data_IF_914593921112
#
_entry.id   IF_914593921112
#
_cell.length_a   1.000
_cell.length_b   1.000
_cell.length_c   1.000
_cell.angle_alpha   90.00
_cell.angle_beta   90.00
_cell.angle_gamma   90.00
#
_symmetry.space_group_name_H-M   'P 1'
#
loop_
_entity.id
_entity.type
_entity.pdbx_description
1 polymer ?
#
# COMPACT_ATOMS: atom_id res chain seq x y z
N UNK A 1 -14.68 -25.35 1.04
CA UNK A 1 -13.87 -26.51 0.69
C UNK A 1 -12.67 -26.01 1.24
N UNK A 2 -12.77 -26.52 2.66
CA UNK A 2 -11.09 -26.29 3.35
C UNK A 2 -10.47 -27.48 4.21
N UNK A 3 -9.10 -27.44 3.95
CA UNK A 3 -7.55 -28.47 4.49
C UNK A 3 -8.00 -28.90 5.70
N UNK A 4 -6.99 -30.43 5.63
CA UNK A 4 -6.63 -30.61 7.22
C UNK A 4 -5.23 -30.99 6.95
N UNK A 5 -4.59 -30.82 7.84
CA UNK A 5 -2.94 -31.97 7.98
C UNK A 5 -3.23 -33.10 8.82
N UNK A 6 -2.24 -34.51 8.23
CA UNK A 6 -2.27 -35.67 9.19
C UNK A 6 -1.58 -35.55 10.70
N UNK A 7 -1.14 -36.24 11.25
CA UNK A 7 -0.49 -36.70 12.26
C UNK A 7 0.74 -36.76 12.58
N UNK A 8 1.43 -35.71 12.99
CA UNK A 8 2.62 -35.68 12.99
C UNK A 8 3.44 -36.68 14.41
N UNK A 9 3.73 -37.71 13.91
CA UNK A 9 4.97 -39.01 14.36
C UNK A 9 6.43 -38.98 14.00
N UNK A 10 6.58 -38.51 13.33
CA UNK A 10 7.84 -38.19 12.60
C UNK A 10 8.43 -37.30 12.01
N UNK A 11 9.53 -36.35 12.35
CA UNK A 11 9.49 -35.12 11.99
C UNK A 11 10.55 -35.66 11.00
N UNK A 12 10.87 -35.80 10.15
CA UNK A 12 11.90 -35.52 9.49
C UNK A 12 11.50 -34.59 7.97
N UNK A 13 12.58 -33.70 8.21
CA UNK A 13 13.06 -32.52 6.85
C UNK A 13 12.32 -32.42 6.23
N UNK A 14 10.83 -32.65 6.06
CA UNK A 14 9.76 -32.17 4.99
C UNK A 14 8.96 -30.89 4.88
N UNK A 15 8.99 -30.37 4.04
CA UNK A 15 7.75 -28.77 3.93
C UNK A 15 7.01 -29.46 4.63
N UNK A 16 5.70 -28.11 5.20
CA UNK A 16 4.26 -28.07 5.84
C UNK A 16 3.77 -28.98 4.08
N UNK A 17 3.16 -29.69 4.82
CA UNK A 17 2.05 -30.21 3.72
C UNK A 17 0.67 -30.62 4.34
N UNK A 18 -0.64 -30.20 3.47
CA UNK A 18 -1.98 -29.77 3.98
C UNK A 18 -2.83 -31.21 3.48
N UNK A 19 -3.26 -31.87 3.67
CA UNK A 19 -4.36 -32.94 3.61
C UNK A 19 -5.58 -32.58 3.60
N UNK A 20 -6.55 -32.62 2.90
CA UNK A 20 -8.36 -32.58 2.94
C UNK A 20 -8.88 -33.59 3.24
N UNK A 21 -9.67 -33.62 4.91
CA UNK A 21 -10.36 -34.76 4.80
C UNK A 21 -11.91 -34.08 5.27
N UNK A 22 -12.98 -35.63 5.07
CA UNK A 22 -14.03 -35.32 5.36
C UNK A 22 -14.70 -36.37 6.78
N UNK A 23 -15.19 -35.58 7.74
CA UNK A 23 -15.54 -36.80 8.92
C UNK A 23 -16.20 -35.99 10.10
N UNK A 24 -16.93 -36.77 10.66
CA UNK A 24 -17.02 -35.90 12.43
C UNK A 24 -16.32 -36.67 13.69
N UNK A 25 -15.46 -37.25 13.28
CA UNK A 25 -14.41 -37.99 14.37
C UNK A 25 -12.92 -38.31 13.78
N UNK A 26 -12.27 -37.10 14.81
CA UNK A 26 -10.76 -37.75 14.51
C UNK A 26 -9.61 -36.68 14.98
N UNK A 27 -8.98 -36.08 16.18
CA UNK A 27 -8.13 -35.11 16.24
C UNK A 27 -7.54 -34.75 15.02
N UNK A 28 -7.51 -33.94 14.89
CA UNK A 28 -7.49 -32.43 13.84
C UNK A 28 -6.25 -31.71 14.06
N UNK A 29 -5.28 -31.57 13.49
CA UNK A 29 -4.09 -30.01 13.79
C UNK A 29 -4.73 -28.94 13.27
N UNK A 30 -6.12 -28.56 12.66
CA UNK A 30 -6.37 -27.55 12.15
C UNK A 30 -7.97 -27.82 11.75
N UNK A 31 -8.74 -27.37 12.18
CA UNK A 31 -10.25 -27.32 11.77
C UNK A 31 -10.81 -26.34 11.39
N UNK A 32 -11.35 -25.89 10.98
CA UNK A 32 -12.01 -24.99 10.00
C UNK A 32 -13.63 -25.05 10.69
N UNK A 33 -13.98 -23.98 10.82
CA UNK A 33 -15.20 -23.55 11.04
C UNK A 33 -15.58 -22.22 11.07
N UNK A 34 -17.19 -22.03 10.42
CA UNK A 34 -18.23 -20.95 10.43
C UNK A 34 -19.38 -20.82 11.17
N UNK A 35 -19.62 -19.75 11.72
CA UNK A 35 -20.88 -19.20 12.79
C UNK A 35 -20.89 -18.09 12.58
N UNK A 36 -22.17 -17.84 12.58
CA UNK A 36 -23.21 -16.74 12.69
C UNK A 36 -22.64 -16.10 14.01
N UNK A 37 -22.93 -14.56 13.99
CA UNK A 37 -22.66 -13.72 14.93
C UNK A 37 -23.19 -14.06 15.95
N UNK A 38 -24.57 -14.16 16.05
CA UNK A 38 -25.50 -14.17 16.78
C UNK A 38 -25.68 -15.42 17.87
N UNK A 39 -24.45 -16.03 17.59
CA UNK A 39 -23.79 -17.26 18.49
C UNK A 39 -23.07 -17.22 19.33
N UNK A 40 -23.33 -17.44 20.29
CA UNK A 40 -21.50 -17.96 21.12
C UNK A 40 -21.51 -19.34 20.52
N UNK A 41 -20.68 -19.42 19.66
CA UNK A 41 -19.97 -20.70 19.26
C UNK A 41 -18.81 -21.33 19.88
N UNK A 42 -19.23 -21.52 21.52
CA UNK A 42 -18.70 -22.31 22.08
C UNK A 42 -17.24 -22.33 22.37
N UNK A 43 -16.12 -21.11 22.34
CA UNK A 43 -14.98 -20.89 22.61
C UNK A 43 -15.03 -19.97 23.30
N UNK A 44 -15.51 -18.80 23.75
CA UNK A 44 -16.24 -17.75 24.78
C UNK A 44 -15.21 -16.51 24.22
N UNK A 45 -15.19 -16.47 22.67
CA UNK A 45 -15.03 -15.07 21.87
C UNK A 45 -15.96 -15.17 20.70
N UNK A 46 -17.01 -14.42 21.16
CA UNK A 46 -18.42 -14.43 20.17
C UNK A 46 -17.46 -13.48 19.14
N UNK A 47 -18.32 -13.25 18.10
CA UNK A 47 -18.10 -12.46 17.02
C UNK A 47 -19.16 -11.33 16.93
N UNK A 48 -19.02 -10.46 16.09
CA UNK A 48 -20.12 -8.81 16.34
C UNK A 48 -20.46 -8.51 15.03
N UNK A 49 -20.81 -9.26 14.36
CA UNK A 49 -21.80 -9.27 13.53
C UNK A 49 -21.39 -8.73 12.26
N UNK A 50 -21.94 -8.12 11.34
CA UNK A 50 -21.14 -7.26 9.93
C UNK A 50 -20.16 -6.42 10.33
N UNK A 51 -19.28 -6.55 9.30
CA UNK A 51 -17.61 -5.73 9.70
C UNK A 51 -17.24 -5.85 10.55
N UNK A 52 -15.99 -5.56 11.32
CA UNK A 52 -15.18 -5.87 12.52
C UNK A 52 -14.64 -7.12 12.35
N UNK A 53 -14.86 -8.46 12.98
CA UNK A 53 -13.96 -8.85 13.58
C UNK A 53 -14.64 -10.06 12.43
N UNK A 54 -13.58 -10.10 11.53
CA UNK A 54 -14.04 -11.34 10.18
C UNK A 54 -13.95 -12.96 10.68
N UNK A 55 -12.77 -13.34 10.92
CA UNK A 55 -12.14 -14.52 11.78
C UNK A 55 -11.65 -14.37 12.75
N UNK A 56 -11.11 -15.72 13.26
CA UNK A 56 -10.28 -15.58 14.78
C UNK A 56 -9.91 -17.26 14.42
N UNK A 57 -8.14 -17.77 14.43
CA UNK A 57 -7.72 -18.67 15.01
C UNK A 57 -7.09 -18.50 16.24
N UNK A 58 -6.57 -19.85 16.68
CA UNK A 58 -6.25 -20.14 18.09
C UNK A 58 -4.54 -20.57 17.35
N UNK A 59 -3.33 -20.34 18.71
CA UNK A 59 -2.23 -20.54 18.21
C UNK A 59 -2.20 -22.48 18.13
N UNK A 60 -1.30 -22.57 17.59
CA UNK A 60 -0.80 -24.29 17.90
C UNK A 60 -0.63 -24.48 19.16
N UNK A 61 -2.08 -26.00 19.60
CA UNK A 61 -1.69 -26.32 20.63
C UNK A 61 -3.00 -27.68 20.54
N UNK A 62 -3.14 -28.42 21.70
CA UNK A 62 -4.12 -29.02 21.85
C UNK A 62 -5.97 -28.75 22.13
N UNK A 63 -6.57 -29.72 21.99
CA UNK A 63 -8.04 -29.40 21.97
C UNK A 63 -8.69 -28.63 20.76
N UNK A 64 -8.82 -26.97 21.01
CA UNK A 64 -9.50 -26.26 19.71
C UNK A 64 -7.73 -25.20 19.25
N UNK A 65 -6.83 -25.60 19.96
CA UNK A 65 -5.52 -25.16 19.40
C UNK A 65 -5.11 -25.43 17.85
N UNK A 66 -5.25 -24.61 16.76
CA UNK A 66 -5.01 -24.82 15.73
C UNK A 66 -6.26 -24.54 14.85
N UNK A 67 -7.41 -24.72 15.49
CA UNK A 67 -8.46 -23.98 14.98
C UNK A 67 -9.39 -22.69 14.27
N UNK A 68 -9.87 -22.27 13.37
CA UNK A 68 -9.93 -21.42 12.80
C UNK A 68 -11.22 -20.79 12.22
N UNK A 69 -11.65 -20.01 12.84
CA UNK A 69 -13.37 -19.94 13.38
C UNK A 69 -13.58 -18.67 12.23
N UNK A 70 -14.77 -18.30 11.12
CA UNK A 70 -15.47 -17.32 10.51
C UNK A 70 -16.49 -16.75 10.64
N UNK A 71 -16.88 -15.62 10.86
CA UNK A 71 -18.01 -14.73 10.96
C UNK A 71 -18.86 -15.16 9.56
N UNK A 72 -20.11 -16.12 9.73
CA UNK A 72 -21.12 -16.45 8.46
C UNK A 72 -21.92 -14.90 8.33
N UNK A 73 -22.02 -13.92 9.20
CA UNK A 73 -22.28 -12.27 8.85
C UNK A 73 -21.73 -11.59 8.32
N UNK A 74 -20.45 -12.20 7.35
CA UNK A 74 -19.58 -11.68 6.73
C UNK A 74 -19.86 -12.14 5.27
N UNK A 75 -20.03 -10.97 4.17
CA UNK A 75 -19.93 -11.06 2.90
C UNK A 75 -18.49 -11.81 2.71
N UNK A 76 -18.54 -13.11 2.73
CA UNK A 76 -17.36 -13.47 1.98
C UNK A 76 -17.69 -13.67 0.35
N UNK A 77 -16.36 -13.44 -0.05
CA UNK A 77 -15.94 -13.43 -1.93
C UNK A 77 -14.84 -14.05 -1.88
N UNK A 78 -15.21 -14.83 -3.20
CA UNK A 78 -13.81 -15.05 -4.02
C UNK A 78 -12.58 -14.30 -4.99
N UNK A 79 -12.92 -13.10 -5.41
CA UNK A 79 -11.86 -12.48 -6.02
C UNK A 79 -12.64 -10.78 -6.10
N UNK A 80 -13.51 -10.40 -5.55
CA UNK A 80 -14.06 -9.10 -5.45
C UNK A 80 -13.69 -8.57 -4.52
N UNK A 81 -13.21 -7.29 -4.50
CA UNK A 81 -13.52 -5.95 -3.04
C UNK A 81 -14.64 -5.87 -2.91
N UNK A 82 -15.76 -6.42 -3.23
CA UNK A 82 -17.17 -6.13 -2.71
C UNK A 82 -17.34 -6.50 -1.29
N UNK A 83 -16.59 -7.06 -0.43
CA UNK A 83 -16.01 -7.53 0.69
C UNK A 83 -15.61 -8.33 1.20
N UNK A 84 -14.93 -9.81 1.85
CA UNK A 84 -14.18 -10.15 2.23
C UNK A 84 -13.76 -11.09 1.23
N UNK A 85 -12.32 -11.21 1.01
CA UNK A 85 -11.96 -12.20 0.06
C UNK A 85 -11.51 -13.37 0.78
N UNK A 86 -12.09 -14.25 0.98
CA UNK A 86 -11.74 -15.42 2.27
C UNK A 86 -10.70 -16.12 1.90
N UNK A 87 -10.07 -16.41 0.45
CA UNK A 87 -8.72 -16.94 0.63
C UNK A 87 -7.49 -15.98 1.33
N UNK A 88 -8.00 -14.74 1.65
CA UNK A 88 -6.86 -13.81 2.05
C UNK A 88 -7.11 -13.89 3.83
N UNK A 89 -8.35 -13.57 3.98
CA UNK A 89 -8.47 -14.01 5.29
C UNK A 89 -8.21 -15.30 5.56
N UNK A 90 -8.88 -16.19 5.23
CA UNK A 90 -7.65 -17.76 5.45
C UNK A 90 -6.96 -17.45 6.01
N UNK A 91 -6.06 -17.06 4.78
CA UNK A 91 -4.56 -17.68 4.87
C UNK A 91 -4.01 -16.52 6.02
N UNK A 92 -4.34 -15.66 6.31
CA UNK A 92 -3.95 -14.73 7.71
C UNK A 92 -4.28 -15.78 9.07
N UNK A 93 -5.61 -16.38 8.98
CA UNK A 93 -6.18 -16.93 10.22
C UNK A 93 -4.66 -18.32 9.93
N UNK A 94 -4.82 -18.94 9.13
CA UNK A 94 -3.86 -20.22 8.86
C UNK A 94 -2.44 -19.65 9.53
N UNK A 95 -2.30 -18.20 9.45
CA UNK A 95 -1.00 -18.25 9.77
C UNK A 95 -1.13 -18.15 11.50
N UNK A 96 -2.04 -17.82 12.27
CA UNK A 96 -2.54 -17.93 12.96
C UNK A 96 -1.96 -19.35 13.92
N UNK A 97 -3.12 -20.36 13.19
CA UNK A 97 -3.15 -21.38 13.29
C UNK A 97 -1.93 -22.33 13.41
N UNK A 98 -0.96 -21.60 12.45
CA UNK A 98 0.38 -22.01 12.53
C UNK A 98 1.50 -21.38 13.28
N UNK A 99 1.30 -20.46 13.71
CA UNK A 99 1.80 -19.82 15.62
C UNK A 99 2.35 -18.14 15.28
N UNK A 100 2.41 -17.84 13.50
CA UNK A 100 2.31 -16.48 13.93
C UNK A 100 1.42 -15.44 14.99
N UNK A 101 1.73 -14.41 14.81
CA UNK A 101 1.29 -12.97 15.57
C UNK A 101 1.05 -12.31 14.58
N UNK A 102 0.45 -11.21 14.79
CA UNK A 102 0.28 -9.87 14.13
C UNK A 102 1.41 -9.38 13.39
N UNK A 103 1.62 -8.61 12.61
CA UNK A 103 2.88 -8.14 12.11
C UNK A 103 2.74 -6.68 12.52
N UNK A 104 3.10 -5.55 12.49
CA UNK A 104 3.18 -4.47 12.88
C UNK A 104 3.80 -3.65 10.92
N UNK A 105 4.08 -4.65 10.21
CA UNK A 105 4.34 -4.62 8.64
C UNK A 105 3.02 -4.38 8.11
N UNK A 106 2.56 -3.03 7.35
CA UNK A 106 0.79 -2.61 7.01
C UNK A 106 1.06 -3.60 5.44
N UNK A 107 2.19 -4.06 4.80
CA UNK A 107 2.58 -5.20 3.82
C UNK A 107 1.98 -6.25 3.77
N UNK A 108 2.35 -6.72 5.36
CA UNK A 108 2.10 -8.30 5.63
C UNK A 108 0.64 -9.28 5.78
N UNK A 109 0.80 -10.29 5.15
CA UNK A 109 -0.40 -10.69 5.22
C UNK A 109 -1.13 -10.65 7.43
N UNK A 110 -0.45 -11.20 7.77
CA UNK A 110 -0.66 -11.00 9.08
C UNK A 110 -0.34 -9.75 9.76
N UNK A 111 -0.68 -8.77 8.91
CA UNK A 111 -1.20 -7.13 9.59
C UNK A 111 -2.66 -7.59 10.07
N UNK A 112 -2.50 -6.82 11.27
CA UNK A 112 -4.15 -6.74 11.99
C UNK A 112 -5.35 -6.30 11.00
N UNK A 113 -5.17 -5.57 10.30
CA UNK A 113 -6.18 -4.85 9.43
C UNK A 113 -6.57 -5.50 7.93
N UNK A 114 -7.72 -6.25 7.78
CA UNK A 114 -7.78 -6.51 6.17
C UNK A 114 -7.41 -5.61 5.22
N UNK A 115 -6.84 -6.42 4.46
CA UNK A 115 -6.31 -5.04 3.01
C UNK A 115 -6.80 -5.84 1.89
N UNK A 116 -7.27 -5.87 0.91
CA UNK A 116 -7.76 -6.39 -0.99
C UNK A 116 -6.24 -6.61 -1.22
N UNK A 117 -6.22 -7.71 -1.54
CA UNK A 117 -5.32 -8.38 -2.79
C UNK A 117 -6.04 -9.19 -3.91
N UNK A 118 -5.35 -8.80 -4.71
CA UNK A 118 -5.78 -9.59 -6.01
C UNK A 118 -5.09 -10.95 -5.47
N UNK A 119 -5.97 -12.20 -5.59
CA UNK A 119 -5.76 -13.17 -5.13
C UNK A 119 -5.32 -14.22 -6.16
N UNK A 120 -5.07 -13.55 -7.57
CA UNK A 120 -4.69 -14.38 -8.53
C UNK A 120 -3.30 -13.86 -9.04
N UNK A 121 -3.21 -12.73 -8.55
CA UNK A 121 -1.86 -12.17 -8.62
C UNK A 121 -1.28 -12.07 -6.77
N UNK A 122 -1.42 -13.12 -6.16
CA UNK A 122 -0.78 -13.09 -4.62
C UNK A 122 -0.16 -13.60 -4.65
N UNK A 123 0.81 -13.22 -3.91
CA UNK A 123 2.30 -13.73 -3.17
C UNK A 123 2.61 -13.17 -1.76
N UNK A 124 3.21 -14.04 -0.91
CA UNK A 124 2.94 -14.02 0.45
C UNK A 124 4.62 -13.02 0.37
N UNK A 125 4.13 -12.10 1.20
CA UNK A 125 5.34 -11.22 1.76
C UNK A 125 6.11 -11.63 2.44
N UNK A 126 7.47 -11.05 2.04
CA UNK A 126 8.58 -11.26 2.34
C UNK A 126 8.33 -11.17 4.38
N UNK A 127 8.05 -10.39 4.78
CA UNK A 127 7.86 -10.39 6.28
C UNK A 127 6.77 -11.77 6.38
N UNK A 128 5.82 -12.19 5.96
CA UNK A 128 5.05 -13.80 6.52
C UNK A 128 6.27 -14.58 5.79
N UNK A 129 6.39 -15.00 4.95
CA UNK A 129 7.61 -15.85 4.63
C UNK A 129 9.03 -15.82 5.82
N UNK A 130 9.08 -14.78 6.07
CA UNK A 130 10.57 -14.87 7.36
C UNK A 130 9.88 -15.41 8.71
N UNK A 131 8.45 -14.80 8.89
CA UNK A 131 7.90 -15.44 10.36
C UNK A 131 7.88 -16.94 10.48
N UNK A 132 6.90 -17.42 8.88
CA UNK A 132 7.11 -18.99 8.77
C UNK A 132 7.76 -19.76 8.78
N UNK A 133 9.30 -19.56 7.99
CA UNK A 133 10.41 -20.26 8.19
C UNK A 133 10.93 -19.97 9.76
N UNK A 134 11.53 -19.12 10.27
CA UNK A 134 11.66 -19.00 11.69
C UNK A 134 10.81 -19.82 12.54
N UNK A 135 9.68 -19.62 12.57
CA UNK A 135 8.92 -20.77 13.42
C UNK A 135 9.16 -22.43 13.01
N UNK A 136 9.28 -22.54 11.70
CA UNK A 136 9.44 -23.86 10.97
C UNK A 136 10.78 -24.86 11.43
N UNK A 137 11.69 -24.01 10.97
CA UNK A 137 13.40 -23.93 11.43
C UNK A 137 14.02 -24.06 12.21
N UNK A 138 13.29 -23.05 13.19
CA UNK A 138 13.49 -22.47 14.69
C UNK A 138 14.65 -24.05 15.26
N UNK A 139 14.44 -25.05 15.31
CA UNK A 139 15.10 -26.21 15.71
C UNK A 139 16.54 -27.24 15.19
N UNK A 140 16.07 -26.34 13.42
CA UNK A 140 17.08 -27.08 12.64
C UNK A 140 18.72 -26.42 12.72
N UNK A 141 19.32 -26.89 13.21
CA UNK A 141 20.61 -26.41 13.03
C UNK A 141 21.64 -26.31 12.04
N UNK A 142 20.41 -26.87 10.60
CA UNK A 142 20.87 -27.26 9.04
C UNK A 142 19.81 -26.10 8.34
N UNK A 143 20.69 -24.73 8.05
CA UNK A 143 20.34 -24.66 6.66
C UNK A 143 20.23 -25.17 5.41
N UNK A 144 19.04 -25.28 4.95
CA UNK A 144 18.67 -26.23 3.74
C UNK A 144 19.99 -26.13 2.76
N UNK A 145 20.83 -27.20 2.40
CA UNK A 145 22.00 -26.11 1.83
C UNK A 145 21.31 -26.02 0.40
N UNK A 146 20.08 -26.37 -0.36
CA UNK A 146 19.74 -25.95 -1.63
C UNK A 146 18.11 -25.24 -0.95
N UNK A 147 18.76 -23.56 -1.78
CA UNK A 147 17.65 -22.70 -1.44
C UNK A 147 16.62 -23.10 -2.81
N UNK A 148 15.06 -23.84 -2.22
CA UNK A 148 13.90 -23.71 -2.64
C UNK A 148 13.88 -22.74 -3.41
N UNK A 149 14.24 -22.64 -5.15
CA UNK A 149 14.02 -21.91 -6.32
C UNK A 149 13.52 -20.64 -5.57
N UNK A 150 13.62 -19.51 -5.32
CA UNK A 150 12.94 -18.17 -4.68
C UNK A 150 11.41 -18.73 -5.73
N UNK A 151 10.26 -18.39 -4.94
CA UNK A 151 9.41 -18.23 -6.06
C UNK A 151 9.01 -16.58 -6.29
N UNK A 152 8.56 -16.18 -7.12
CA UNK A 152 7.82 -15.16 -7.36
C UNK A 152 7.55 -14.60 -5.47
N UNK A 153 8.55 -13.21 -5.15
CA UNK A 153 8.70 -12.27 -4.07
C UNK A 153 7.49 -11.08 -3.98
N UNK A 154 6.78 -11.58 -3.35
CA UNK A 154 6.13 -9.80 -2.99
C UNK A 154 7.26 -8.91 -3.43
N UNK A 155 6.88 -7.66 -3.74
CA UNK A 155 7.84 -6.28 -3.10
C UNK A 155 8.03 -5.71 -1.92
N UNK A 156 9.25 -5.88 -1.25
CA UNK A 156 9.33 -5.26 -0.10
C UNK A 156 8.33 -4.22 0.68
N UNK A 157 7.52 -3.77 1.76
CA UNK A 157 7.40 -2.70 2.62
C UNK A 157 8.41 -1.77 2.28
N UNK A 158 8.08 -0.58 2.01
CA UNK A 158 9.20 0.44 1.69
C UNK A 158 9.48 0.99 3.21
N UNK A 159 10.60 1.55 3.36
CA UNK A 159 10.88 1.89 4.44
C UNK A 159 11.22 3.75 4.70
N UNK A 160 10.94 4.05 5.48
CA UNK A 160 11.32 5.37 5.48
C UNK A 160 12.62 5.91 5.52
N UNK A 161 13.05 5.16 6.84
CA UNK A 161 14.73 5.41 6.94
C UNK A 161 15.32 4.81 5.93
N UNK A 162 15.60 3.76 4.55
CA UNK A 162 16.02 3.98 3.58
C UNK A 162 16.87 4.94 2.75
N UNK A 163 17.82 5.58 3.14
CA UNK A 163 18.50 6.63 2.74
C UNK A 163 18.87 6.84 1.08
N UNK A 164 18.42 5.47 0.43
CA UNK A 164 18.35 5.28 -1.27
C UNK A 164 17.04 5.47 -1.39
N UNK A 165 16.29 5.74 -0.54
CA UNK A 165 14.32 6.03 -1.29
C UNK A 165 14.10 6.49 -1.95
N UNK A 166 13.55 6.44 -2.98
CA UNK A 166 13.20 7.66 -4.37
C UNK A 166 11.65 7.28 -4.18
N UNK A 167 10.83 8.56 -4.06
CA UNK A 167 9.41 8.61 -3.82
C UNK A 167 8.66 8.63 -5.06
N UNK A 168 7.67 8.03 -5.30
CA UNK A 168 6.55 8.03 -6.74
C UNK A 168 6.11 9.26 -6.77
N UNK A 169 5.77 9.44 -6.22
CA UNK A 169 4.75 11.13 -5.75
C UNK A 169 4.76 11.73 -4.16
N UNK A 170 4.75 12.64 -4.03
CA UNK A 170 4.00 13.20 -2.94
C UNK A 170 3.48 14.10 -3.41
N UNK A 171 2.09 15.04 -2.39
CA UNK A 171 0.81 15.27 -2.36
C UNK A 171 0.31 16.03 -0.96
N UNK A 172 -0.03 16.79 -1.03
CA UNK A 172 -1.30 17.36 -0.05
C UNK A 172 -2.22 16.51 0.00
N UNK A 173 -2.90 16.31 1.26
CA UNK A 173 -4.46 16.59 1.34
C UNK A 173 -5.16 17.34 2.60
N UNK A 174 -5.59 17.98 2.95
CA UNK A 174 -6.49 18.75 3.58
C UNK A 174 -5.17 19.25 4.99
N UNK A 175 -4.40 19.81 4.38
CA UNK A 175 -2.89 19.66 5.48
C UNK A 175 -2.22 18.70 5.63
N UNK A 176 -2.39 17.47 5.82
CA UNK A 176 -1.96 16.39 5.50
C UNK A 176 -0.72 16.09 4.35
N UNK A 177 0.39 15.32 4.78
CA UNK A 177 1.62 15.42 3.76
C UNK A 177 1.26 13.90 3.59
N UNK A 178 1.28 13.86 2.14
CA UNK A 178 1.40 12.17 1.48
C UNK A 178 2.47 11.78 0.80
N UNK A 179 3.24 11.15 0.80
CA UNK A 179 4.58 10.35 0.40
C UNK A 179 4.28 8.90 0.02
N UNK A 180 4.10 8.66 -1.58
CA UNK A 180 3.98 7.61 -1.87
C UNK A 180 5.28 6.56 -2.47
N UNK A 181 4.92 5.87 -2.41
CA UNK A 181 5.88 4.35 -2.75
C UNK A 181 5.28 2.90 -3.36
N UNK A 182 5.18 2.44 -4.33
CA UNK A 182 4.63 1.76 -4.79
C UNK A 182 3.49 1.75 -4.50
N UNK A 183 2.90 0.44 -4.14
CA UNK A 183 1.63 0.12 -3.40
C UNK A 183 1.13 1.10 -1.77
N UNK A 184 2.11 1.80 -1.23
CA UNK A 184 2.14 2.40 -0.22
C UNK A 184 1.81 3.70 -0.33
N UNK A 185 1.56 4.55 0.78
CA UNK A 185 2.13 5.50 0.94
C UNK A 185 2.65 6.00 2.75
N UNK A 186 3.04 7.19 3.01
CA UNK A 186 3.00 7.42 4.18
C UNK A 186 2.24 8.68 4.03
N UNK A 187 1.44 8.67 5.46
CA UNK A 187 0.57 10.23 5.90
C UNK A 187 1.33 11.00 7.14
N UNK A 188 1.33 12.33 7.24
CA UNK A 188 1.98 12.95 7.72
C UNK A 188 0.64 14.10 8.26
N UNK A 189 0.19 13.72 9.95
CA UNK A 189 -0.56 14.73 10.33
C UNK A 189 -0.05 16.12 10.57
N UNK A 190 -0.56 17.35 10.28
CA UNK A 190 -0.06 18.51 10.75
C UNK A 190 0.28 18.48 12.61
N UNK A 191 -0.43 17.61 13.11
CA UNK A 191 -0.07 17.81 14.42
C UNK A 191 0.43 16.80 15.17
N UNK A 192 1.23 15.75 14.60
CA UNK A 192 2.01 14.80 14.54
C UNK A 192 3.29 14.53 13.45
N UNK A 193 4.23 14.30 14.57
CA UNK A 193 5.59 13.99 13.21
C UNK A 193 5.53 12.71 13.49
N UNK A 194 4.74 11.69 13.66
CA UNK A 194 5.16 10.37 13.62
C UNK A 194 4.32 10.24 12.09
N UNK A 195 5.03 9.39 10.87
CA UNK A 195 4.12 9.24 9.91
C UNK A 195 3.75 8.25 10.04
N UNK A 196 2.36 7.90 9.49
CA UNK A 196 1.69 6.22 9.33
C UNK A 196 1.73 5.63 8.04
N UNK A 197 2.28 4.72 8.36
CA UNK A 197 2.26 3.71 6.62
C UNK A 197 1.38 2.82 6.57
N UNK A 198 0.50 2.68 5.03
CA UNK A 198 -0.51 2.88 4.75
C UNK A 198 -0.69 1.95 3.87
N UNK A 199 -1.47 1.15 2.81
CA UNK A 199 -1.38 0.97 1.53
C UNK A 199 -2.70 1.65 0.86
N UNK A 200 -2.20 2.54 -0.51
CA UNK A 200 -2.72 3.07 -1.26
C UNK A 200 -4.46 2.69 -1.53
N UNK A 201 -4.45 1.64 -1.38
CA UNK A 201 -6.04 0.42 -1.71
C UNK A 201 -7.01 0.65 -0.45
N UNK A 202 -6.49 0.75 0.37
CA UNK A 202 -6.51 0.66 2.39
C UNK A 202 -7.54 2.07 1.50
N UNK A 203 -7.09 3.30 1.69
CA UNK A 203 -7.28 4.41 1.52
C UNK A 203 -8.25 4.47 -0.02
N UNK A 204 -7.94 4.58 -0.85
CA UNK A 204 -8.60 4.41 -2.39
C UNK A 204 -8.68 3.30 -2.69
N UNK A 205 -10.03 2.69 -2.42
CA UNK A 205 -9.92 1.26 -3.42
C UNK A 205 -9.85 0.95 -4.89
N UNK A 206 -10.30 2.49 -5.25
CA UNK A 206 -10.10 2.48 -6.57
C UNK A 206 -9.25 2.71 -7.32
N UNK A 207 -8.36 3.40 -6.83
CA UNK A 207 -6.94 3.58 -6.90
C UNK A 207 -6.47 2.86 -7.87
N UNK A 208 -4.96 3.26 -8.86
CA UNK A 208 -4.27 2.50 -9.08
C UNK A 208 -3.03 1.80 -8.06
N UNK A 209 -2.77 0.65 -8.15
CA UNK A 209 -1.91 -0.57 -7.29
C UNK A 209 -0.25 0.59 -7.02
N UNK A 210 -0.43 1.73 -7.61
CA UNK A 210 0.72 2.70 -7.74
C UNK A 210 -0.13 4.12 -8.19
N UNK A 211 1.27 4.86 -8.40
CA UNK A 211 1.48 6.25 -8.56
C UNK A 211 2.18 6.36 -9.40
N UNK A 212 2.26 7.61 -10.47
CA UNK A 212 3.64 7.97 -11.19
C UNK A 212 3.85 9.61 -10.52
N UNK A 213 2.60 9.85 -10.69
CA UNK A 213 2.45 11.80 -9.93
C UNK A 213 1.15 11.71 -9.22
N UNK A 214 0.93 12.61 -7.95
CA UNK A 214 -0.29 12.87 -7.38
C UNK A 214 -0.13 14.67 -6.97
N UNK A 215 -1.19 14.93 -7.16
CA UNK A 215 -1.54 16.38 -6.41
C UNK A 215 -2.25 16.81 -5.69
N UNK A 216 -2.29 17.51 -4.81
CA UNK A 216 -3.94 18.31 -4.27
C UNK A 216 -4.72 19.64 -5.02
N UNK A 217 -5.86 20.18 -5.36
CA UNK A 217 -6.29 20.61 -6.24
C UNK A 217 -7.05 21.75 -4.74
N UNK A 218 -6.59 22.61 -3.98
CA UNK A 218 -7.49 22.76 -3.00
C UNK A 218 -8.69 23.67 -3.84
N UNK A 219 -8.74 24.15 -5.10
CA UNK A 219 -9.74 24.99 -5.65
C UNK A 219 -10.95 24.08 -5.51
N UNK A 220 -10.62 22.51 -6.02
CA UNK A 220 -12.04 21.66 -6.23
C UNK A 220 -12.00 20.95 -5.24
N UNK A 221 -11.33 20.64 -3.50
CA UNK A 221 -11.40 20.03 -2.53
C UNK A 221 -10.99 18.86 -3.29
N UNK A 222 -10.08 18.62 -4.00
CA UNK A 222 -9.61 16.78 -4.93
C UNK A 222 -8.12 16.75 -4.66
N UNK A 223 -7.91 15.67 -4.38
CA UNK A 223 -6.57 14.43 -4.97
C UNK A 223 -6.40 14.16 -6.38
N UNK A 224 -5.81 14.53 -7.14
CA UNK A 224 -5.46 13.73 -8.10
C UNK A 224 -4.56 12.43 -8.36
N UNK A 225 -4.59 11.85 -8.74
CA UNK A 225 -3.57 10.50 -8.79
C UNK A 225 -3.36 10.20 -10.12
N UNK A 226 -2.18 9.92 -10.42
CA UNK A 226 -1.63 9.72 -12.17
C UNK A 226 -0.82 8.62 -12.13
N UNK A 227 -1.30 7.83 -12.80
CA UNK A 227 -0.34 6.56 -13.44
C UNK A 227 -0.72 5.96 -14.55
N UNK A 228 -0.10 6.40 -15.81
CA UNK A 228 0.50 5.99 -17.09
C UNK A 228 -0.22 7.30 -17.78
N UNK A 229 -0.88 6.67 -18.82
CA UNK A 229 -1.80 7.52 -19.70
C UNK A 229 -3.73 8.00 -18.64
N UNK A 230 -3.47 7.45 -17.22
CA UNK A 230 -4.82 7.83 -16.98
C UNK A 230 -4.67 8.13 -15.46
N UNK A 231 -5.53 8.71 -15.09
CA UNK A 231 -5.62 9.81 -14.01
C UNK A 231 -6.84 9.54 -13.27
N UNK A 232 -6.87 9.90 -11.62
CA UNK A 232 -8.09 9.13 -10.73
C UNK A 232 -8.08 11.10 -10.28
N UNK A 233 -9.40 11.07 -10.08
CA UNK A 233 -9.78 12.48 -8.83
C UNK A 233 -10.46 11.29 -7.58
N UNK A 234 -9.77 11.87 -5.96
CA UNK A 234 -10.93 11.24 -5.49
C UNK A 234 -11.39 12.82 -4.16
N UNK A 235 -12.65 12.88 -4.03
CA UNK A 235 -13.01 13.52 -2.72
C UNK A 235 -13.37 13.05 -1.60
N UNK A 236 -11.92 13.37 -0.78
CA UNK A 236 -11.71 12.59 0.25
C UNK A 236 -11.56 11.16 -0.45
N UNK A 237 -12.19 10.27 0.02
CA UNK A 237 -12.23 8.86 -0.09
C UNK A 237 -12.70 8.22 -1.61
N UNK A 238 -13.86 9.02 -2.01
CA UNK A 238 -14.47 8.63 -2.82
C UNK A 238 -14.30 9.11 -4.01
N UNK A 239 -13.99 7.93 -6.01
CA UNK A 239 -13.61 8.29 -6.75
C UNK A 239 -14.84 9.39 -6.92
N UNK A 240 -14.39 9.97 -8.41
CA UNK A 240 -14.94 11.22 -8.68
C UNK A 240 -15.86 10.77 -9.91
N UNK A 241 -16.94 10.72 -10.08
CA UNK A 241 -17.85 10.35 -11.10
C UNK A 241 -17.14 10.76 -12.75
N UNK A 242 -16.53 9.92 -13.65
CA UNK A 242 -16.47 9.37 -14.93
C UNK A 242 -14.50 9.42 -15.06
N UNK A 243 -14.08 9.16 -13.25
CA UNK A 243 -13.13 9.09 -13.41
C UNK A 243 -12.63 7.53 -13.33
N UNK A 244 -11.52 6.54 -13.60
CA UNK A 244 -10.33 7.20 -14.68
C UNK A 244 -10.39 8.33 -16.09
N UNK A 245 -9.83 9.25 -16.08
CA UNK A 245 -9.78 9.97 -17.40
C UNK A 245 -8.25 10.13 -18.22
N UNK A 246 -7.91 10.05 -19.52
CA UNK A 246 -6.84 10.26 -19.94
C UNK A 246 -6.26 11.82 -19.31
N UNK A 247 -4.93 11.95 -19.25
CA UNK A 247 -4.40 12.66 -19.20
C UNK A 247 -4.38 13.49 -20.63
N UNK A 248 -5.07 13.53 -21.11
CA UNK A 248 -4.85 14.31 -22.21
C UNK A 248 -6.33 15.26 -22.24
N UNK A 249 -7.05 14.80 -20.78
CA UNK A 249 -7.91 15.80 -20.43
C UNK A 249 -7.77 17.09 -19.90
N UNK A 250 -6.82 17.02 -19.55
CA UNK A 250 -5.71 18.20 -18.86
C UNK A 250 -4.92 18.62 -20.21
N UNK A 251 -5.40 18.27 -21.39
CA UNK A 251 -4.53 19.52 -22.80
C UNK A 251 -3.13 18.72 -22.94
N UNK A 252 -2.85 17.55 -21.97
CA UNK A 252 -1.13 17.11 -22.23
C UNK A 252 -1.29 16.53 -23.45
N UNK A 253 -0.44 16.75 -24.46
CA UNK A 253 -0.20 15.89 -26.01
C UNK A 253 -0.53 14.11 -25.87
N UNK A 254 -0.54 13.56 -26.75
CA UNK A 254 -1.53 12.46 -27.02
C UNK A 254 -0.12 10.87 -26.48
N UNK A 255 1.03 11.46 -27.48
CA UNK A 255 2.68 11.01 -27.20
C UNK A 255 3.32 10.84 -25.96
N UNK A 256 2.27 11.54 -25.11
CA UNK A 256 3.10 11.97 -23.45
C UNK A 256 2.75 10.31 -22.74
N UNK A 257 3.06 9.78 -22.30
CA UNK A 257 2.83 8.14 -21.55
C UNK A 257 2.69 8.13 -20.13
N UNK A 258 3.03 9.31 -19.94
CA UNK A 258 2.96 9.45 -18.33
C UNK A 258 3.19 10.66 -17.44
N UNK A 259 2.75 11.47 -16.64
CA UNK A 259 3.13 12.40 -15.53
C UNK A 259 4.28 11.91 -14.69
N UNK A 260 5.31 12.51 -14.41
CA UNK A 260 6.57 11.92 -13.72
C UNK A 260 6.59 12.74 -12.22
N UNK A 261 5.89 14.02 -12.19
CA UNK A 261 5.45 14.27 -10.87
C UNK A 261 4.54 15.41 -11.23
N UNK A 262 3.72 16.11 -10.10
CA UNK A 262 2.64 17.02 -10.54
C UNK A 262 2.94 18.21 -8.73
N UNK A 263 2.47 19.15 -8.81
CA UNK A 263 2.32 19.81 -8.09
C UNK A 263 1.41 21.55 -8.11
N UNK A 264 0.68 21.59 -7.16
CA UNK A 264 -0.13 22.84 -7.33
C UNK A 264 -0.18 23.93 -6.60
N UNK A 265 0.14 25.13 -7.31
CA UNK A 265 0.63 25.72 -6.67
C UNK A 265 -0.66 27.13 -6.85
N UNK A 266 -1.50 27.07 -5.04
CA UNK A 266 -2.74 27.63 -4.20
C UNK A 266 -2.35 28.74 -4.96
N UNK A 267 -1.40 29.70 -4.77
CA UNK A 267 -1.03 31.51 -4.81
C UNK A 267 -1.33 31.50 -6.34
N UNK A 268 -0.80 30.77 -7.06
CA UNK A 268 -1.45 31.22 -8.78
C UNK A 268 -2.30 30.41 -9.24
N UNK A 269 -3.35 29.45 -8.94
CA UNK A 269 -3.97 28.72 -9.51
C UNK A 269 -3.18 27.49 -10.56
N UNK A 270 -2.05 27.17 -10.46
CA UNK A 270 -1.40 26.40 -11.57
C UNK A 270 -1.09 25.22 -11.13
N UNK A 271 -1.25 24.41 -12.04
CA UNK A 271 -0.56 23.17 -11.91
C UNK A 271 0.52 22.93 -12.35
N UNK A 272 1.92 22.13 -11.70
CA UNK A 272 2.73 21.71 -12.98
C UNK A 272 2.49 20.34 -13.37
N UNK A 273 3.08 20.02 -14.55
CA UNK A 273 2.99 18.18 -14.79
C UNK A 273 4.21 18.29 -15.03
N UNK A 274 5.08 17.25 -14.74
CA UNK A 274 6.50 16.99 -14.66
C UNK A 274 6.48 16.17 -15.50
N UNK A 275 7.31 16.48 -17.33
CA UNK A 275 7.47 14.93 -17.62
C UNK A 275 8.98 15.52 -18.96
N UNK A 276 9.38 13.92 -18.33
CA UNK A 276 10.73 14.13 -18.43
C UNK A 276 11.54 14.95 -18.40
N UNK A 277 12.30 15.65 -19.07
CA UNK A 277 12.64 16.77 -18.96
C UNK A 277 12.59 18.16 -19.27
N UNK A 278 10.68 18.29 -19.09
CA UNK A 278 10.14 19.71 -19.43
C UNK A 278 8.88 19.55 -18.04
N UNK A 279 8.05 20.71 -18.18
CA UNK A 279 7.16 20.74 -17.44
C UNK A 279 6.28 21.48 -18.34
N UNK A 280 4.45 21.15 -17.91
CA UNK A 280 4.04 22.23 -18.47
C UNK A 280 3.28 22.35 -17.55
N UNK A 281 2.28 24.06 -17.90
CA UNK A 281 1.33 24.31 -16.97
C UNK A 281 0.12 24.52 -17.30
N UNK A 282 -1.07 24.25 -16.16
CA UNK A 282 -2.26 23.96 -16.02
C UNK A 282 -2.76 25.31 -15.32
N UNK A 283 -3.71 25.66 -15.89
CA UNK A 283 -4.64 26.79 -15.20
C UNK A 283 -5.72 26.23 -14.56
N UNK A 284 -6.15 26.01 -13.48
CA UNK A 284 -6.81 25.34 -12.77
C UNK A 284 -8.45 26.33 -12.70
N UNK A 285 -8.40 27.29 -13.39
CA UNK A 285 -9.54 28.42 -13.63
C UNK A 285 -10.12 28.06 -14.90
N UNK A 286 -9.52 28.02 -15.89
CA UNK A 286 -9.70 28.10 -17.14
C UNK A 286 -9.38 26.97 -18.03
N UNK A 287 -9.29 25.49 -16.91
CA UNK A 287 -8.90 23.78 -17.42
C UNK A 287 -8.79 23.90 -18.76
N UNK A 288 -7.08 25.06 -19.06
CA UNK A 288 -6.24 24.63 -20.29
C UNK A 288 -5.26 24.67 -19.84
N UNK A 289 -4.68 24.31 -20.88
CA UNK A 289 -2.33 24.28 -20.95
C UNK A 289 -2.31 25.52 -20.72
N UNK A 290 -1.32 26.55 -20.27
CA UNK A 290 -0.54 28.08 -20.42
C UNK A 290 -0.25 28.16 -21.75
N UNK A 291 -0.55 28.94 -22.58
CA UNK A 291 0.73 29.52 -24.05
C UNK A 291 1.81 29.15 -23.46
N UNK A 292 2.97 29.08 -24.43
CA UNK A 292 4.24 28.39 -23.77
C UNK A 292 4.59 27.40 -23.43
N UNK A 293 3.99 26.91 -23.16
CA UNK A 293 4.36 25.51 -22.44
C UNK A 293 4.64 24.11 -23.75
N UNK A 294 5.57 23.23 -24.13
CA UNK A 294 6.53 22.83 -22.51
C UNK A 294 7.68 23.99 -22.02
N UNK A 295 7.96 24.03 -21.32
CA UNK A 295 9.20 24.68 -20.86
C UNK A 295 10.31 23.78 -20.62
N UNK A 296 11.55 23.63 -20.37
CA UNK A 296 12.63 23.09 -19.67
C UNK A 296 12.83 23.29 -18.06
N UNK A 297 12.69 21.99 -17.61
CA UNK A 297 12.97 21.97 -16.09
C UNK A 297 14.35 22.72 -16.02
N UNK A 298 15.75 22.53 -16.26
CA UNK A 298 16.64 23.10 -15.92
C UNK A 298 17.18 24.36 -16.01
N UNK A 299 16.44 24.99 -16.93
CA UNK A 299 15.97 26.30 -17.68
C UNK A 299 15.14 27.61 -16.31
N UNK A 300 14.10 26.64 -16.08
CA UNK A 300 13.73 27.67 -14.98
C UNK A 300 13.86 27.59 -13.35
N UNK A 301 14.28 25.80 -13.30
CA UNK A 301 15.09 25.24 -12.06
C UNK A 301 16.12 25.28 -12.10
N UNK A 302 16.76 26.01 -11.86
CA UNK A 302 18.04 26.04 -11.88
C UNK A 302 18.96 25.24 -10.87
N UNK A 303 19.70 23.95 -11.64
CA UNK A 303 20.35 22.69 -10.67
C UNK A 303 19.65 21.64 -10.59
N UNK A 304 18.33 21.78 -11.51
CA UNK A 304 17.36 20.67 -11.65
C UNK A 304 18.32 19.39 -13.31
N UNK A 305 19.15 19.20 -13.63
CA UNK A 305 19.81 18.56 -14.44
C UNK A 305 18.83 16.73 -14.33
N UNK A 306 18.67 16.21 -13.55
CA UNK A 306 17.88 15.14 -13.47
C UNK A 306 16.26 15.13 -13.42
N UNK A 307 16.16 13.71 -13.74
CA UNK A 307 14.41 13.64 -13.58
C UNK A 307 14.01 14.07 -12.43
N UNK A 308 12.61 15.00 -12.64
CA UNK A 308 11.94 14.98 -11.41
C UNK A 308 11.00 14.02 -10.80
N UNK A 309 10.94 13.40 -9.77
CA UNK A 309 10.40 12.08 -9.72
C UNK A 309 8.82 12.05 -8.43
N UNK A 310 8.79 13.43 -8.12
CA UNK A 310 8.25 13.82 -7.49
C UNK A 310 8.21 15.45 -7.14
N UNK A 311 7.08 16.02 -6.52
CA UNK A 311 6.88 17.24 -6.40
C UNK A 311 5.84 18.02 -5.51
N UNK A 312 6.19 18.77 -4.82
CA UNK A 312 5.43 19.29 -3.96
C UNK A 312 5.75 20.83 -3.46
N UNK A 313 4.53 21.56 -3.30
CA UNK A 313 4.18 23.18 -3.03
C UNK A 313 3.79 23.11 -1.25
N UNK A 314 4.77 23.66 -0.78
CA UNK A 314 4.37 23.70 0.69
C UNK A 314 4.41 25.39 1.49
N UNK A 315 3.99 26.05 1.66
CA UNK A 315 4.18 27.02 2.47
C UNK A 315 5.36 28.40 1.75
N UNK A 316 4.62 28.28 0.56
CA UNK A 316 5.70 29.33 -0.70
C UNK A 316 6.69 28.56 -1.20
N UNK A 317 6.84 27.93 -0.74
CA UNK A 317 8.24 26.92 -1.47
C UNK A 317 7.82 25.78 -2.10
N UNK A 318 8.67 25.81 -3.44
CA UNK A 318 8.42 24.50 -4.31
C UNK A 318 10.02 23.51 -3.86
N UNK A 319 9.38 22.41 -3.84
CA UNK A 319 10.16 20.88 -3.84
C UNK A 319 10.21 20.21 -4.52
N UNK A 320 11.50 20.14 -5.48
CA UNK A 320 11.44 19.13 -6.68
C UNK A 320 12.16 17.99 -6.34
N UNK A 321 11.78 16.60 -6.36
CA UNK A 321 12.62 15.46 -5.58
C UNK A 321 13.27 15.17 -7.00
N UNK A 322 14.44 14.61 -6.74
CA UNK A 322 15.24 13.61 -7.79
C UNK A 322 16.10 12.65 -7.10
N UNK A 323 15.72 11.47 -7.46
CA UNK A 323 16.15 10.68 -6.52
C UNK A 323 15.54 10.67 -5.22
N UNK A 324 16.70 10.24 -4.09
CA UNK A 324 16.50 10.45 -2.58
C UNK A 324 17.03 12.13 -2.30
N UNK A 325 16.70 12.74 -3.43
CA UNK A 325 16.89 14.12 -2.64
C UNK A 325 16.06 15.08 -3.33
N UNK A 326 16.03 15.98 -2.51
CA UNK A 326 14.65 17.26 -2.72
C UNK A 326 15.40 18.43 -2.53
N UNK A 327 15.16 19.37 -3.88
CA UNK A 327 15.24 20.94 -4.05
C UNK A 327 14.26 21.52 -4.02
N UNK A 328 14.62 22.45 -2.64
CA UNK A 328 13.78 23.16 -2.53
C UNK A 328 14.24 24.74 -3.09
N UNK A 329 13.26 25.37 -4.01
CA UNK A 329 13.17 26.97 -4.41
C UNK A 329 12.07 27.41 -3.53
N UNK A 330 12.23 28.81 -4.13
CA UNK A 330 11.70 30.43 -3.37
C UNK A 330 10.18 30.20 -4.69
N UNK A 331 9.20 29.98 -4.44
CA UNK A 331 8.49 29.75 -5.46
C UNK A 331 7.86 31.54 -6.14
N UNK A 332 8.32 32.93 -5.33
CA UNK A 332 8.15 33.64 -5.66
C UNK A 332 9.68 34.08 -6.68
N UNK A 333 10.91 33.72 -6.24
CA UNK A 333 12.30 33.89 -7.19
C UNK A 333 12.44 33.25 -8.14
N UNK A 334 12.10 31.71 -7.88
CA UNK A 334 12.62 30.60 -8.36
C UNK A 334 13.79 30.23 -8.01
N UNK A 335 14.54 30.51 -7.61
CA UNK A 335 16.04 30.89 -6.60
C UNK A 335 16.18 29.55 -5.88
N UNK A 336 17.28 28.50 -6.59
CA UNK A 336 17.11 27.44 -5.39
C UNK A 336 18.00 27.37 -4.13
N UNK A 337 17.40 27.32 -2.94
CA UNK A 337 17.59 27.75 -1.31
C UNK A 337 18.98 26.12 -0.62
N UNK A 338 18.45 25.26 -0.99
CA UNK A 338 18.33 24.06 -0.04
C UNK A 338 18.55 22.97 -0.92
N UNK A 339 19.17 21.88 -0.77
CA UNK A 339 19.48 20.85 -1.24
C UNK A 339 19.09 19.75 0.69
N UNK A 340 18.43 19.03 0.47
CA UNK A 340 17.25 18.56 1.56
C UNK A 340 16.97 16.91 1.05
N UNK A 341 16.85 15.99 2.16
CA UNK A 341 16.71 14.82 1.89
C UNK A 341 15.55 14.39 2.35
N UNK A 342 14.22 13.25 2.11
CA UNK A 342 13.05 12.66 2.34
C UNK A 342 13.07 13.27 3.87
N UNK A 343 14.04 12.68 4.56
CA UNK A 343 13.80 13.07 6.25
C UNK A 343 13.51 14.10 6.72
N UNK A 344 13.95 15.21 5.89
CA UNK A 344 13.08 16.49 6.08
C UNK A 344 11.73 16.58 6.12
N UNK A 345 10.99 16.08 5.81
CA UNK A 345 9.38 16.28 6.32
C UNK A 345 8.68 14.57 5.86
N UNK A 346 9.90 13.56 5.98
CA UNK A 346 9.21 11.96 6.11
C UNK A 346 10.36 11.41 7.56
N UNK A 347 10.29 12.00 8.52
CA UNK A 347 11.23 11.48 9.72
C UNK A 347 10.91 9.86 9.59
N UNK A 348 12.09 9.16 10.04
CA UNK A 348 11.87 7.55 10.56
C UNK A 348 12.18 7.58 12.49
N UNK A 349 10.85 7.30 12.70
CA UNK A 349 11.31 6.75 14.07
C UNK A 349 10.96 5.28 14.06
N UNK A 350 12.60 4.75 14.47
CA UNK A 350 12.90 4.01 14.85
C UNK A 350 12.47 3.58 16.45
N UNK A 351 11.61 3.44 16.92
CA UNK A 351 11.41 3.20 18.56
C UNK A 351 10.96 1.89 18.82
#
# INVERSE_FOLDING_TARGET
HCLKAGNLTEMSLEALAFTCHFGENSNFFLVVHCYAAEIKHGDFYPFDGPDGTLAHAFAPSSGIGGDAHFDEDETFTFRTNKGYVLFLVAAHEFGHSLGLSHSNDPGALMAPVYSYKNPDTFVLPQDDVRGIQLKLFKNLSIIPEDPIPPGPTAPPTPDACDSSLVLDAVATLRGEMLFFKNGFFWRIHPQSNTPEQTLIANFWPDAPDSVDAAYESEQSDRVFLFKGRQVWAFSGYDLVRDYPKSISSFGLPKDIKKVDAALNDPETGKTLFFVDSNYYSYDETTKAMDSGFPKRVDKTFSGMTRKVTAALQNRGYTYLYSGPYMYEFSSRTGQMLRLLRNSYFLPCNNY
#
